data_IF_359772164226
#
_entry.id   IF_359772164226
#
_cell.length_a   1.000
_cell.length_b   1.000
_cell.length_c   1.000
_cell.angle_alpha   90.00
_cell.angle_beta   90.00
_cell.angle_gamma   90.00
#
_symmetry.space_group_name_H-M   'P 1'
#
loop_
_entity.id
_entity.type
_entity.pdbx_description
1 polymer ?
#
# COMPACT_ATOMS: atom_id res chain seq x y z
N UNK A 1 -3.26 27.40 7.49
CA UNK A 1 -3.31 25.67 7.25
C UNK A 1 -4.84 25.61 5.98
N UNK A 2 -6.25 26.77 5.93
CA UNK A 2 -6.79 26.23 4.97
C UNK A 2 -6.15 26.79 3.31
N UNK A 3 -4.97 27.65 3.68
CA UNK A 3 -4.11 27.75 2.29
C UNK A 3 -3.69 26.50 1.37
N UNK A 4 -3.95 25.55 1.87
CA UNK A 4 -3.14 24.37 0.80
C UNK A 4 -4.65 23.68 0.35
N UNK A 5 -5.49 24.23 0.24
CA UNK A 5 -6.55 23.38 -0.07
C UNK A 5 -7.07 24.37 -1.18
N UNK A 6 -6.65 25.49 -1.12
CA UNK A 6 -6.69 26.49 -2.51
C UNK A 6 -5.48 25.94 -3.21
N UNK A 7 -4.74 25.26 -3.32
CA UNK A 7 -3.79 24.56 -4.37
C UNK A 7 -4.34 23.29 -5.19
N UNK A 8 -4.88 23.48 -6.48
CA UNK A 8 -5.73 22.65 -7.43
C UNK A 8 -4.75 21.27 -7.02
N UNK A 9 -3.26 21.45 -7.39
CA UNK A 9 -2.58 20.07 -7.58
C UNK A 9 -2.12 19.28 -5.97
N UNK A 10 -2.63 19.89 -5.37
CA UNK A 10 -2.48 19.49 -3.83
C UNK A 10 -3.47 18.60 -3.75
N UNK A 11 -4.85 19.54 -3.36
CA UNK A 11 -6.00 18.89 -3.59
C UNK A 11 -6.00 17.94 -4.20
N UNK A 12 -5.93 17.53 -5.41
CA UNK A 12 -6.07 16.48 -6.37
C UNK A 12 -5.03 15.35 -5.85
N UNK A 13 -4.15 15.90 -5.78
CA UNK A 13 -3.07 14.38 -5.23
C UNK A 13 -3.33 13.81 -3.60
N UNK A 14 -4.02 14.36 -2.83
CA UNK A 14 -5.16 14.22 -1.79
C UNK A 14 -5.90 13.21 -1.70
N UNK A 15 -6.74 13.84 -2.70
CA UNK A 15 -7.59 13.26 -2.98
C UNK A 15 -7.61 11.87 -3.18
N UNK A 16 -6.38 12.09 -4.68
CA UNK A 16 -6.38 10.30 -4.94
C UNK A 16 -5.20 9.68 -3.91
N UNK A 17 -4.80 10.21 -3.16
CA UNK A 17 -4.37 9.53 -1.66
C UNK A 17 -5.33 8.79 -0.55
N UNK A 18 -6.92 9.51 -0.54
CA UNK A 18 -7.16 9.07 0.32
C UNK A 18 -8.26 7.94 -0.24
N UNK A 19 -8.35 8.22 -1.96
CA UNK A 19 -9.07 7.19 -2.82
C UNK A 19 -8.43 5.84 -2.10
N UNK A 20 -6.94 5.92 -2.96
CA UNK A 20 -5.83 4.93 -2.80
C UNK A 20 -5.65 4.00 -1.29
N UNK A 21 -5.84 4.93 -0.13
CA UNK A 21 -6.22 4.42 1.14
C UNK A 21 -7.35 3.60 1.65
N UNK A 22 -8.37 4.30 1.37
CA UNK A 22 -9.55 3.45 1.19
C UNK A 22 -9.66 2.04 0.59
N UNK A 23 -9.39 2.23 -0.89
CA UNK A 23 -8.98 0.59 -1.78
C UNK A 23 -8.33 0.35 -0.98
N UNK A 24 -6.91 0.31 -0.36
CA UNK A 24 -5.85 -0.51 0.09
C UNK A 24 -6.59 -0.82 1.45
N UNK A 25 -7.48 -0.39 2.72
CA UNK A 25 -8.08 -0.64 3.24
C UNK A 25 -8.92 -1.33 2.92
N UNK A 26 -9.86 -1.51 2.28
CA UNK A 26 -10.90 -2.48 1.75
C UNK A 26 -10.22 -3.97 1.10
N UNK A 27 -9.16 -3.73 0.70
CA UNK A 27 -8.76 -5.28 -0.17
C UNK A 27 -7.92 -5.82 1.34
N UNK A 28 -7.76 -5.29 2.25
CA UNK A 28 -7.23 -5.94 3.78
C UNK A 28 -8.45 -6.84 4.01
N UNK A 29 -9.42 -6.14 4.44
CA UNK A 29 -10.42 -6.57 4.61
C UNK A 29 -10.74 -7.63 3.74
N UNK A 30 -11.19 -7.80 2.67
CA UNK A 30 -11.86 -8.62 1.11
C UNK A 30 -10.80 -9.87 1.92
N UNK A 31 -9.03 -9.56 1.90
CA UNK A 31 -8.11 -10.56 1.84
C UNK A 31 -8.61 -11.55 3.04
N UNK A 32 -9.10 -10.74 4.49
CA UNK A 32 -9.26 -11.72 5.28
C UNK A 32 -10.60 -12.43 5.54
N UNK A 33 -11.24 -11.50 4.93
CA UNK A 33 -12.53 -12.48 4.45
C UNK A 33 -12.63 -13.49 3.76
N UNK A 34 -11.54 -13.27 2.89
CA UNK A 34 -11.17 -14.55 1.79
C UNK A 34 -10.43 -15.35 2.46
N UNK A 35 -9.38 -15.20 3.17
CA UNK A 35 -8.98 -15.98 4.12
C UNK A 35 -10.09 -17.31 4.81
N UNK A 36 -10.88 -16.47 5.44
CA UNK A 36 -11.69 -16.87 6.16
C UNK A 36 -12.69 -18.01 5.35
N UNK A 37 -13.11 -17.88 4.01
CA UNK A 37 -13.96 -18.64 3.16
C UNK A 37 -13.00 -19.96 2.94
N UNK A 38 -11.72 -19.49 2.75
CA UNK A 38 -10.44 -20.24 2.47
C UNK A 38 -10.19 -21.50 3.50
N UNK A 39 -9.72 -21.47 4.11
CA UNK A 39 -9.24 -21.79 5.24
C UNK A 39 -10.15 -21.53 6.90
N UNK A 40 -10.97 -21.38 7.28
CA UNK A 40 -12.26 -21.09 8.56
C UNK A 40 -11.06 -20.75 9.63
N UNK A 41 -10.86 -21.97 10.35
CA UNK A 41 -10.44 -21.91 11.34
C UNK A 41 -9.22 -21.37 11.32
N UNK A 42 -8.24 -21.71 10.56
CA UNK A 42 -6.97 -21.52 9.87
C UNK A 42 -6.42 -20.54 9.27
N UNK A 43 -7.42 -19.60 8.95
CA UNK A 43 -7.65 -18.48 8.04
C UNK A 43 -6.25 -17.17 8.94
N UNK A 44 -6.34 -17.26 9.78
CA UNK A 44 -5.70 -16.41 11.30
C UNK A 44 -4.19 -16.49 10.58
N UNK A 45 -3.56 -18.24 10.38
CA UNK A 45 -2.88 -18.68 10.06
C UNK A 45 -1.73 -18.41 8.65
N UNK A 46 -3.12 -18.48 7.76
CA UNK A 46 -2.41 -18.67 6.41
C UNK A 46 -2.49 -16.53 5.90
N UNK A 47 -3.58 -15.63 6.59
CA UNK A 47 -3.54 -14.30 6.29
C UNK A 47 -1.86 -13.91 7.35
N UNK A 48 -1.63 -13.96 8.41
CA UNK A 48 -0.34 -13.86 9.08
C UNK A 48 1.22 -14.62 8.07
N UNK A 49 1.20 -15.59 7.86
CA UNK A 49 2.28 -16.18 6.83
C UNK A 49 2.05 -15.50 5.51
N UNK A 50 1.25 -15.38 5.25
CA UNK A 50 0.98 -13.89 3.60
C UNK A 50 1.65 -12.94 3.98
N UNK A 51 1.83 -12.26 5.16
CA UNK A 51 2.03 -10.69 5.66
C UNK A 51 3.24 -10.78 6.15
N UNK A 52 3.47 -11.67 6.23
CA UNK A 52 5.00 -12.11 7.14
C UNK A 52 5.88 -12.01 6.01
N UNK A 53 5.02 -12.97 4.99
CA UNK A 53 6.25 -12.96 3.11
C UNK A 53 5.84 -11.60 2.80
N UNK A 54 5.03 -11.16 2.54
CA UNK A 54 4.94 -9.71 2.45
C UNK A 54 5.96 -8.64 2.59
N UNK A 55 6.07 -8.74 4.57
CA UNK A 55 6.73 -7.81 5.28
C UNK A 55 8.35 -7.78 4.69
N UNK A 56 8.71 -9.14 4.85
CA UNK A 56 10.24 -9.57 4.39
C UNK A 56 10.49 -9.21 3.04
N UNK A 57 9.63 -9.17 2.35
CA UNK A 57 9.83 -9.20 0.62
C UNK A 57 9.61 -7.72 0.51
N UNK A 58 8.81 -6.48 1.48
CA UNK A 58 9.02 -5.70 1.37
C UNK A 58 10.35 -4.83 2.05
N UNK A 59 10.59 -5.24 2.96
CA UNK A 59 12.05 -5.15 3.69
C UNK A 59 12.77 -5.06 2.67
N UNK A 60 13.25 -6.37 2.20
CA UNK A 60 14.61 -7.03 1.53
C UNK A 60 13.87 -6.00 -0.17
N UNK A 61 13.21 -5.62 -0.65
CA UNK A 61 13.16 -5.25 -1.78
C UNK A 61 13.38 -3.60 -1.38
N UNK A 62 13.15 -2.82 -0.43
CA UNK A 62 12.58 -1.87 -0.56
C UNK A 62 14.12 -0.65 -0.78
N UNK A 63 15.59 -1.55 0.02
CA UNK A 63 17.11 -0.99 -0.50
C UNK A 63 17.72 -0.93 -2.08
N UNK A 64 16.74 -2.25 -2.79
CA UNK A 64 17.57 -2.14 -3.72
C UNK A 64 16.37 -1.34 -4.68
N UNK A 65 14.95 -1.46 -4.95
CA UNK A 65 14.54 -0.41 -5.37
C UNK A 65 14.51 1.28 -5.27
N UNK A 66 15.31 2.03 -3.60
CA UNK A 66 15.54 2.97 -3.72
C UNK A 66 16.95 2.82 -4.60
N UNK A 67 17.65 2.41 -4.24
CA UNK A 67 19.36 2.24 -4.82
C UNK A 67 19.59 2.49 -6.44
N UNK A 68 18.36 1.63 -7.09
CA UNK A 68 18.06 1.99 -8.34
C UNK A 68 17.36 3.05 -8.67
N UNK A 69 16.15 4.06 -8.11
CA UNK A 69 15.52 5.11 -8.07
C UNK A 69 16.55 5.83 -8.14
N UNK A 70 17.02 6.11 -6.97
CA UNK A 70 17.87 7.24 -6.66
C UNK A 70 18.99 8.06 -7.77
N UNK A 71 19.16 7.40 -8.91
CA UNK A 71 19.73 8.14 -10.37
C UNK A 71 18.38 8.32 -11.24
N UNK A 72 17.23 8.50 -11.14
CA UNK A 72 16.44 8.49 -11.94
C UNK A 72 15.56 9.99 -11.71
N UNK A 73 14.89 10.35 -12.34
CA UNK A 73 13.97 11.79 -12.74
C UNK A 73 12.70 11.67 -12.25
N UNK A 74 12.84 12.19 -11.14
CA UNK A 74 11.38 11.96 -9.99
C UNK A 74 10.35 12.11 -11.11
N UNK A 75 9.97 12.58 -11.76
CA UNK A 75 8.63 12.62 -12.71
C UNK A 75 8.76 11.67 -13.80
N UNK A 76 9.78 10.91 -13.78
CA UNK A 76 9.20 9.66 -14.45
C UNK A 76 9.33 8.20 -13.82
N UNK A 77 9.04 8.27 -12.33
CA UNK A 77 8.76 7.28 -11.38
C UNK A 77 7.97 7.32 -10.40
N UNK A 78 7.58 8.38 -10.45
CA UNK A 78 6.13 8.99 -9.80
C UNK A 78 4.89 9.28 -11.06
#
# INVERSE_FOLDING_TARGET
MLTLFAHRDYVRLFAAQVVALIGTGLLTVALGLLAYDLAGAQAGLVLSTAYTIKMVAYVGLSPVAQALVQRLPRKAVL
#
